data_IF_397342627481
#
_entry.id   IF_397342627481
#
_cell.length_a   1.000
_cell.length_b   1.000
_cell.length_c   1.000
_cell.angle_alpha   90.00
_cell.angle_beta   90.00
_cell.angle_gamma   90.00
#
_symmetry.space_group_name_H-M   'P 1'
#
loop_
_entity.id
_entity.type
_entity.pdbx_description
1 polymer ?
#
# COMPACT_ATOMS: atom_id res chain seq x y z
N UNK A 1 -10.01 47.94 17.60
CA UNK A 1 -9.43 47.02 16.90
C UNK A 1 -9.98 46.65 15.78
N UNK A 2 -10.41 47.77 14.26
CA UNK A 2 -11.02 47.75 13.44
C UNK A 2 -10.98 46.30 12.85
N UNK A 3 -12.06 45.18 12.69
CA UNK A 3 -11.85 44.32 11.73
C UNK A 3 -12.50 45.24 10.30
N UNK A 4 -11.83 45.70 9.60
CA UNK A 4 -12.19 45.75 7.90
C UNK A 4 -11.05 45.96 7.30
N UNK A 5 -10.77 45.13 6.23
CA UNK A 5 -9.16 45.25 5.19
C UNK A 5 -9.17 44.29 4.24
N UNK A 6 -10.11 43.33 3.76
CA UNK A 6 -9.76 42.83 2.57
C UNK A 6 -10.91 42.66 1.63
N UNK A 7 -10.35 43.01 0.42
CA UNK A 7 -10.81 43.38 -0.84
C UNK A 7 -11.58 44.79 -1.30
N UNK A 8 -10.70 45.59 -1.34
CA UNK A 8 -11.22 46.82 -1.58
C UNK A 8 -10.96 46.92 -3.18
N UNK A 9 -10.55 46.58 -4.18
CA UNK A 9 -10.34 46.38 -5.65
C UNK A 9 -11.26 45.19 -6.05
N UNK A 10 -12.56 45.43 -6.95
CA UNK A 10 -12.80 44.42 -7.65
C UNK A 10 -11.90 43.74 -8.37
N UNK A 11 -10.59 44.13 -8.87
CA UNK A 11 -10.05 43.11 -9.76
C UNK A 11 -8.96 42.37 -9.28
N UNK A 12 -8.24 42.79 -7.73
CA UNK A 12 -8.19 41.24 -6.99
C UNK A 12 -8.77 40.61 -6.66
N UNK A 13 -10.19 40.28 -6.23
CA UNK A 13 -11.22 39.23 -6.07
C UNK A 13 -11.41 38.37 -6.85
N UNK A 14 -11.62 39.09 -8.42
CA UNK A 14 -11.77 38.29 -9.70
C UNK A 14 -10.23 37.36 -9.73
N UNK A 15 -8.93 38.00 -10.11
CA UNK A 15 -8.00 37.32 -9.96
C UNK A 15 -7.77 36.20 -8.78
N UNK A 16 -8.32 36.58 -7.68
CA UNK A 16 -7.70 35.46 -6.66
C UNK A 16 -9.35 34.79 -6.87
N UNK A 17 -10.56 34.74 -7.32
CA UNK A 17 -11.24 33.42 -7.59
C UNK A 17 -10.83 32.77 -8.83
N UNK A 18 -10.48 33.59 -9.55
CA UNK A 18 -9.97 32.74 -11.16
C UNK A 18 -8.50 31.52 -10.83
N UNK A 19 -7.28 31.86 -9.38
CA UNK A 19 -6.41 31.63 -8.91
C UNK A 19 -7.00 30.23 -8.11
N UNK A 20 -8.37 30.52 -7.28
CA UNK A 20 -9.03 29.12 -6.57
C UNK A 20 -9.80 28.49 -7.70
N UNK A 21 -10.25 28.83 -8.49
CA UNK A 21 -10.79 27.70 -9.57
C UNK A 21 -9.94 27.18 -10.28
N UNK A 22 -8.66 27.41 -11.11
CA UNK A 22 -7.85 26.69 -11.58
C UNK A 22 -7.08 25.86 -10.42
N UNK A 23 -6.80 26.43 -9.28
CA UNK A 23 -6.78 25.65 -8.32
C UNK A 23 -7.04 24.02 -7.81
N UNK A 24 -8.76 24.36 -8.30
CA UNK A 24 -9.81 23.48 -7.73
C UNK A 24 -9.78 22.14 -9.57
N UNK A 25 -10.00 23.37 -10.62
CA UNK A 25 -9.47 22.22 -11.36
C UNK A 25 -8.25 21.42 -11.47
N UNK A 26 -7.10 22.18 -11.36
CA UNK A 26 -5.92 21.47 -11.15
C UNK A 26 -6.04 19.98 -10.04
N UNK A 27 -6.69 19.61 -9.26
CA UNK A 27 -7.14 19.01 -8.30
C UNK A 27 -7.96 18.01 -9.08
N UNK A 28 -8.76 18.13 -9.83
CA UNK A 28 -10.00 17.26 -10.61
C UNK A 28 -9.33 16.62 -11.64
N UNK A 29 -7.78 16.87 -12.24
CA UNK A 29 -7.50 16.00 -13.19
C UNK A 29 -6.61 14.42 -12.30
N UNK A 30 -7.13 14.03 -11.37
CA UNK A 30 -5.91 13.14 -9.98
C UNK A 30 -6.60 11.68 -9.96
N UNK A 31 -6.99 11.08 -11.57
CA UNK A 31 -6.86 10.00 -11.83
C UNK A 31 -6.36 9.50 -12.67
N UNK A 32 -5.14 8.90 -13.01
CA UNK A 32 -3.98 8.65 -14.16
C UNK A 32 -4.53 7.67 -14.35
N UNK A 33 -5.22 7.00 -15.54
CA UNK A 33 -5.37 5.78 -16.00
C UNK A 33 -7.00 5.65 -16.65
N UNK A 34 -7.50 4.95 -18.15
CA UNK A 34 -8.47 4.64 -18.15
C UNK A 34 -9.13 3.52 -17.19
N UNK A 35 -10.71 3.50 -16.80
CA UNK A 35 -10.83 2.49 -16.14
C UNK A 35 -10.81 1.34 -16.76
N UNK A 36 -10.65 -0.42 -15.80
CA UNK A 36 -10.83 -1.29 -16.11
C UNK A 36 -12.36 -1.42 -16.68
N UNK A 37 -12.15 -1.91 -17.70
CA UNK A 37 -13.48 -2.61 -18.37
C UNK A 37 -13.29 -4.22 -18.86
N UNK A 38 -13.96 -4.84 -18.74
CA UNK A 38 -14.10 -6.42 -18.78
C UNK A 38 -14.20 -6.63 -20.25
N UNK A 39 -13.56 -7.26 -21.11
CA UNK A 39 -13.80 -7.61 -22.77
C UNK A 39 -15.28 -8.28 -22.61
N UNK A 40 -15.91 -7.76 -23.54
CA UNK A 40 -17.05 -8.78 -24.30
C UNK A 40 -16.43 -9.95 -24.52
N UNK A 41 -16.73 -11.14 -24.02
CA UNK A 41 -16.83 -12.61 -25.30
C UNK A 41 -17.71 -12.66 -26.30
N UNK A 42 -16.89 -12.53 -27.54
CA UNK A 42 -17.48 -12.77 -28.17
C UNK A 42 -17.90 -14.59 -28.59
N UNK A 43 -19.49 -14.55 -27.73
CA UNK A 43 -20.05 -15.81 -27.85
C UNK A 43 -20.64 -16.31 -29.20
N UNK A 44 -20.73 -17.28 -29.85
CA UNK A 44 -21.62 -17.03 -31.31
C UNK A 44 -23.19 -17.14 -30.47
N UNK A 45 -24.10 -16.54 -31.17
CA UNK A 45 -25.37 -17.11 -30.95
C UNK A 45 -26.16 -18.13 -30.90
N UNK A 46 -25.46 -19.08 -31.77
CA UNK A 46 -26.07 -20.45 -31.55
C UNK A 46 -24.71 -20.70 -31.89
N UNK A 47 -24.97 -22.38 -30.85
CA UNK A 47 -23.66 -22.95 -31.03
C UNK A 47 -24.07 -24.08 -32.12
N UNK A 48 -23.13 -25.09 -32.72
CA UNK A 48 -23.62 -26.36 -33.96
C UNK A 48 -23.45 -27.09 -33.24
N UNK A 49 -25.29 -27.55 -33.06
CA UNK A 49 -26.36 -28.39 -32.73
C UNK A 49 -26.22 -29.44 -33.98
N UNK A 50 -26.49 -30.92 -32.94
CA UNK A 50 -26.63 -32.04 -33.85
C UNK A 50 -28.13 -32.18 -33.97
N UNK A 51 -28.66 -32.98 -35.13
CA UNK A 51 -30.33 -32.85 -34.90
C UNK A 51 -30.65 -33.82 -33.63
N UNK A 52 -31.56 -33.57 -33.09
CA UNK A 52 -32.11 -33.74 -31.89
C UNK A 52 -31.95 -32.72 -30.61
N UNK A 53 -31.38 -31.93 -30.59
CA UNK A 53 -31.12 -31.09 -29.47
C UNK A 53 -32.43 -30.42 -29.23
N UNK A 54 -32.13 -29.91 -28.18
CA UNK A 54 -33.17 -29.28 -27.18
C UNK A 54 -32.71 -28.47 -26.38
N UNK A 55 -33.77 -27.22 -26.66
CA UNK A 55 -33.29 -25.44 -25.57
C UNK A 55 -33.11 -26.25 -24.70
N UNK A 56 -32.03 -25.89 -23.68
CA UNK A 56 -31.49 -25.61 -22.59
C UNK A 56 -32.03 -25.19 -21.71
N UNK A 57 -33.25 -25.50 -20.32
CA UNK A 57 -33.86 -25.15 -19.34
C UNK A 57 -32.83 -24.99 -18.30
N UNK A 58 -32.25 -23.33 -17.82
CA UNK A 58 -30.98 -23.91 -16.92
C UNK A 58 -32.04 -24.09 -15.22
N UNK A 59 -31.55 -25.44 -14.86
CA UNK A 59 -32.22 -25.78 -13.40
C UNK A 59 -31.10 -25.59 -12.72
N UNK A 60 -30.25 -24.56 -12.15
CA UNK A 60 -28.77 -24.46 -11.69
C UNK A 60 -29.72 -24.80 -9.37
N UNK A 61 -31.03 -23.96 -9.53
CA UNK A 61 -31.64 -24.54 -8.40
C UNK A 61 -31.28 -26.06 -7.33
N UNK A 62 -31.50 -26.61 -9.08
CA UNK A 62 -31.80 -28.49 -8.56
C UNK A 62 -30.56 -28.94 -7.92
N UNK A 63 -29.00 -28.26 -9.00
CA UNK A 63 -28.03 -28.79 -8.75
C UNK A 63 -27.14 -28.42 -7.52
N UNK A 64 -27.94 -28.83 -6.55
CA UNK A 64 -26.62 -28.50 -5.24
C UNK A 64 -25.04 -28.98 -5.49
N UNK A 65 -24.86 -28.60 -4.23
CA UNK A 65 -23.54 -28.77 -3.82
C UNK A 65 -23.09 -30.49 -4.36
N UNK A 66 -23.66 -31.06 -4.19
CA UNK A 66 -24.44 -32.80 -4.41
C UNK A 66 -24.79 -33.14 -5.02
N UNK A 67 -24.44 -32.34 -6.86
CA UNK A 67 -25.17 -33.16 -7.56
C UNK A 67 -24.99 -34.42 -8.26
N UNK A 68 -23.90 -35.61 -7.83
CA UNK A 68 -23.74 -36.63 -7.76
C UNK A 68 -24.76 -37.15 -7.52
N UNK A 69 -25.65 -37.15 -6.45
CA UNK A 69 -26.63 -37.69 -6.30
C UNK A 69 -27.78 -38.02 -7.12
N UNK A 70 -28.15 -37.26 -8.15
CA UNK A 70 -28.82 -36.99 -9.28
C UNK A 70 -29.02 -38.42 -9.74
N UNK A 71 -27.39 -39.25 -9.70
CA UNK A 71 -27.09 -40.76 -10.22
C UNK A 71 -27.80 -41.89 -9.53
N UNK A 72 -28.13 -41.48 -8.47
CA UNK A 72 -28.60 -42.60 -7.79
C UNK A 72 -27.80 -43.69 -7.53
N UNK A 73 -26.54 -43.30 -7.41
CA UNK A 73 -25.49 -44.26 -7.16
C UNK A 73 -25.13 -44.48 -5.60
N UNK A 74 -25.29 -45.22 -4.47
CA UNK A 74 -24.84 -45.50 -3.25
C UNK A 74 -23.01 -45.45 -3.32
N UNK A 75 -22.38 -45.81 -4.37
CA UNK A 75 -20.94 -46.33 -4.51
C UNK A 75 -19.85 -44.88 -4.59
N UNK A 76 -21.19 -44.04 -5.73
CA UNK A 76 -20.46 -43.21 -6.11
C UNK A 76 -20.51 -41.98 -5.33
N UNK A 77 -21.42 -41.69 -4.16
CA UNK A 77 -21.55 -40.98 -3.25
C UNK A 77 -20.35 -41.11 -2.26
N UNK A 78 -20.52 -42.45 -2.05
CA UNK A 78 -19.28 -42.75 -1.26
C UNK A 78 -17.74 -42.10 -1.32
N UNK A 79 -17.51 -42.30 -2.53
CA UNK A 79 -16.46 -42.20 -3.24
C UNK A 79 -16.03 -40.30 -3.50
N UNK A 80 -17.52 -39.72 -3.24
CA UNK A 80 -17.49 -38.60 -3.67
C UNK A 80 -16.84 -37.72 -2.28
N UNK A 81 -17.44 -37.79 -1.37
CA UNK A 81 -17.29 -37.87 0.28
C UNK A 81 -15.79 -38.08 0.58
N UNK A 82 -14.97 -38.99 0.25
CA UNK A 82 -13.94 -39.45 0.54
C UNK A 82 -13.08 -38.26 0.01
N UNK A 83 -13.21 -38.01 -1.43
CA UNK A 83 -12.28 -36.95 -2.25
C UNK A 83 -12.75 -35.81 -1.62
N UNK A 84 -13.39 -35.04 -1.13
CA UNK A 84 -13.88 -33.83 -0.29
C UNK A 84 -12.82 -34.05 1.00
N UNK A 85 -12.70 -35.20 1.57
CA UNK A 85 -11.95 -34.84 2.65
C UNK A 85 -10.22 -34.85 2.49
N UNK A 86 -9.88 -35.95 1.53
CA UNK A 86 -8.45 -36.08 1.33
C UNK A 86 -7.85 -35.84 0.09
N UNK A 87 -8.62 -34.80 -0.85
CA UNK A 87 -7.22 -34.15 -2.27
C UNK A 87 -7.14 -33.25 -1.58
N UNK A 88 -5.78 -33.51 -2.32
CA UNK A 88 -4.55 -32.30 -1.69
C UNK A 88 -4.50 -31.68 -3.19
N UNK A 89 -5.45 -31.93 -3.45
CA UNK A 89 -5.74 -30.71 -5.17
C UNK A 89 -6.26 -29.38 -4.41
N UNK A 90 -7.66 -29.76 -3.74
CA UNK A 90 -8.48 -29.09 -2.74
C UNK A 90 -7.65 -28.21 -2.21
N UNK A 91 -6.80 -29.03 -1.30
CA UNK A 91 -6.33 -27.99 -0.22
C UNK A 91 -4.94 -26.92 -1.15
N UNK A 92 -4.14 -27.39 -1.98
CA UNK A 92 -3.78 -26.54 -2.62
C UNK A 92 -4.36 -25.50 -3.28
N UNK A 93 -5.19 -25.65 -4.15
CA UNK A 93 -6.71 -24.86 -4.43
C UNK A 93 -7.31 -23.61 -2.97
N UNK A 94 -7.17 -24.17 -2.13
CA UNK A 94 -7.53 -23.35 -1.05
C UNK A 94 -6.46 -22.45 -0.64
N UNK A 95 -5.27 -22.73 -0.30
CA UNK A 95 -4.04 -22.32 -0.70
C UNK A 95 -3.69 -21.18 -1.19
N UNK A 96 -3.85 -21.50 -2.40
CA UNK A 96 -3.47 -20.07 -3.27
C UNK A 96 -4.80 -19.19 -3.45
N UNK A 97 -6.05 -19.81 -3.31
CA UNK A 97 -7.40 -18.36 -2.59
C UNK A 97 -6.44 -17.92 -1.64
N UNK A 98 -6.33 -18.56 -0.85
CA UNK A 98 -5.77 -17.48 0.89
C UNK A 98 -4.62 -16.78 0.48
N UNK A 99 -3.43 -17.33 -0.62
CA UNK A 99 -2.32 -16.32 -0.39
C UNK A 99 -3.22 -14.88 -1.58
N UNK A 100 -3.74 -15.14 -2.79
CA UNK A 100 -4.41 -14.44 -3.34
C UNK A 100 -5.16 -13.48 -2.61
N UNK A 101 -6.01 -13.59 -1.43
CA UNK A 101 -6.95 -12.52 -0.75
C UNK A 101 -5.16 -12.11 0.46
N UNK A 102 -4.00 -12.39 0.78
CA UNK A 102 -3.18 -11.84 1.41
C UNK A 102 -2.85 -10.66 1.07
N UNK A 103 -2.53 -11.12 -0.46
CA UNK A 103 -1.91 -10.20 -1.93
C UNK A 103 -3.03 -9.07 -1.82
N UNK A 104 -4.13 -8.87 -1.89
CA UNK A 104 -5.21 -7.95 -1.70
C UNK A 104 -5.39 -7.24 -0.37
N UNK A 105 -5.20 -7.51 0.42
CA UNK A 105 -5.36 -7.26 1.93
C UNK A 105 -3.43 -6.29 2.00
N UNK A 106 -2.54 -7.09 1.57
CA UNK A 106 -1.06 -6.37 1.26
C UNK A 106 -1.39 -5.09 0.56
N UNK A 107 -1.97 -4.91 -0.49
CA UNK A 107 -2.23 -3.85 -1.41
C UNK A 107 -2.90 -2.58 -0.92
N UNK A 108 -4.51 -3.17 -0.13
CA UNK A 108 -5.22 -2.31 0.41
C UNK A 108 -4.51 -1.96 1.66
N UNK A 109 -3.41 -2.37 2.61
CA UNK A 109 -2.49 -1.91 3.82
C UNK A 109 -2.34 -0.58 2.86
N UNK A 110 -1.96 -0.06 1.67
CA UNK A 110 -0.99 1.76 1.57
C UNK A 110 -2.28 2.33 1.36
N UNK A 111 -3.36 2.44 1.77
CA UNK A 111 -4.06 3.18 2.02
C UNK A 111 -4.13 3.64 3.74
N UNK A 112 -3.55 3.21 4.59
CA UNK A 112 -3.36 3.29 5.97
C UNK A 112 -1.43 3.70 6.26
N UNK A 113 -1.58 4.45 6.90
CA UNK A 113 -0.19 5.03 7.50
C UNK A 113 0.36 3.46 7.85
N UNK A 114 2.00 3.78 7.76
CA UNK A 114 2.78 3.07 7.60
C UNK A 114 3.40 3.18 9.17
N UNK A 115 3.61 2.73 10.44
CA UNK A 115 4.54 2.65 11.27
C UNK A 115 5.66 1.69 11.70
N UNK A 116 6.54 2.22 11.79
CA UNK A 116 7.46 1.25 11.52
C UNK A 116 8.32 1.60 13.28
N UNK A 117 8.93 0.99 13.80
CA UNK A 117 9.65 1.33 15.25
C UNK A 117 11.06 -0.04 15.08
N UNK A 118 11.97 0.51 15.60
CA UNK A 118 13.46 -0.14 15.90
C UNK A 118 13.97 0.64 17.02
N UNK A 119 14.92 -0.73 17.81
CA UNK A 119 15.82 -0.24 18.47
C UNK A 119 17.31 -0.41 17.82
N UNK A 120 18.17 0.14 17.79
CA UNK A 120 19.26 0.07 17.94
C UNK A 120 20.57 0.91 18.94
N UNK A 121 21.63 0.48 18.81
CA UNK A 121 22.60 0.66 19.77
C UNK A 121 24.00 0.78 18.65
N UNK A 122 24.85 1.56 18.81
CA UNK A 122 25.61 1.87 17.98
C UNK A 122 27.23 2.59 19.10
N UNK A 123 28.64 1.85 19.10
CA UNK A 123 29.76 1.92 19.76
C UNK A 123 30.37 3.10 18.57
N UNK A 124 30.32 4.08 18.90
CA UNK A 124 31.76 4.73 17.70
C UNK A 124 32.95 5.42 18.65
N UNK A 125 34.05 4.98 18.63
CA UNK A 125 35.12 5.84 18.87
C UNK A 125 35.97 6.71 17.82
N UNK A 126 36.01 8.01 18.76
CA UNK A 126 36.26 9.34 17.68
C UNK A 126 37.57 9.35 18.22
N UNK A 127 38.68 9.77 17.00
CA UNK A 127 40.02 9.65 16.35
C UNK A 127 40.58 10.66 17.47
N UNK A 128 41.01 11.12 18.13
CA UNK A 128 42.19 12.07 19.08
C UNK A 128 42.61 13.00 18.04
N UNK A 129 42.96 12.43 16.53
CA UNK A 129 43.64 13.41 16.09
C UNK A 129 42.30 14.55 15.43
N UNK A 130 41.35 13.86 15.41
CA UNK A 130 39.67 14.73 15.27
C UNK A 130 38.77 15.40 15.83
N UNK A 131 39.16 15.49 16.98
CA UNK A 131 39.18 16.37 18.57
C UNK A 131 39.97 17.74 18.34
N UNK A 132 39.71 18.54 17.44
CA UNK A 132 40.37 19.69 17.44
C UNK A 132 39.50 20.64 18.55
N UNK A 133 40.43 20.71 19.76
CA UNK A 133 39.93 21.99 21.05
C UNK A 133 39.80 22.91 20.27
N UNK A 134 38.94 23.81 19.66
CA UNK A 134 39.10 25.15 19.57
C UNK A 134 38.96 25.56 20.76
N UNK A 135 40.13 25.62 21.22
CA UNK A 135 41.14 26.68 22.57
C UNK A 135 41.03 28.20 21.93
N UNK A 136 39.23 28.64 22.37
CA UNK A 136 39.58 30.56 22.19
C UNK A 136 40.28 30.99 23.53
N UNK A 137 41.53 30.94 23.52
CA UNK A 137 42.14 31.12 24.75
C UNK A 137 42.05 33.15 24.23
N UNK A 138 41.29 33.57 24.94
CA UNK A 138 41.47 35.08 25.53
C UNK A 138 43.00 35.35 25.80
N UNK A 139 43.96 35.77 25.18
CA UNK A 139 45.45 35.88 25.05
C UNK A 139 45.67 37.49 25.90
N UNK A 140 45.79 37.25 27.63
CA UNK A 140 46.17 38.39 27.91
C UNK A 140 47.47 38.76 27.70
N UNK A 141 48.28 40.09 27.25
CA UNK A 141 49.62 39.86 27.41
C UNK A 141 50.61 40.23 28.69
N UNK A 142 51.33 38.81 28.78
CA UNK A 142 52.15 39.11 29.90
C UNK A 142 52.09 37.65 30.77
N UNK A 143 51.78 37.07 30.52
CA UNK A 143 51.47 35.80 31.04
C UNK A 143 51.83 34.57 30.04
N UNK A 144 52.42 33.33 30.74
CA UNK A 144 52.95 31.81 29.65
C UNK A 144 51.77 31.15 29.42
N UNK A 145 51.87 30.96 28.03
CA UNK A 145 50.43 30.40 27.54
C UNK A 145 50.48 28.82 27.77
N UNK A 146 50.14 27.72 28.85
CA UNK A 146 50.46 26.48 28.55
C UNK A 146 49.26 26.27 27.78
N UNK A 147 49.87 25.83 26.43
CA UNK A 147 48.67 24.98 25.08
C UNK A 147 48.61 23.28 25.45
N UNK A 148 48.15 23.25 26.78
CA UNK A 148 47.76 21.45 26.48
C UNK A 148 46.93 20.63 26.09
N UNK A 149 47.23 20.35 24.93
CA UNK A 149 47.11 19.95 23.53
C UNK A 149 46.42 19.08 24.56
N UNK A 150 44.89 18.67 24.86
CA UNK A 150 44.48 17.02 25.36
C UNK A 150 43.87 16.75 24.62
N UNK A 151 44.70 15.72 23.73
CA UNK A 151 44.21 14.85 22.64
C UNK A 151 42.91 13.74 23.41
N UNK A 152 41.61 13.98 23.54
CA UNK A 152 40.83 13.25 23.99
C UNK A 152 40.26 12.17 22.99
N UNK A 153 40.31 11.21 23.24
CA UNK A 153 39.78 10.23 22.35
C UNK A 153 38.70 9.91 23.09
N UNK A 154 37.28 9.93 22.77
CA UNK A 154 35.93 9.69 23.76
C UNK A 154 35.24 8.62 22.93
N UNK A 155 34.68 7.47 23.49
CA UNK A 155 34.13 6.22 23.22
C UNK A 155 32.94 6.56 23.90
N UNK A 156 31.54 6.80 22.71
CA UNK A 156 30.26 6.84 22.72
C UNK A 156 29.65 5.89 22.31
N UNK A 157 29.15 5.23 23.33
CA UNK A 157 27.38 4.27 22.93
C UNK A 157 26.30 5.27 23.03
N UNK A 158 25.97 5.37 21.98
CA UNK A 158 24.42 5.66 21.40
C UNK A 158 23.42 4.52 21.78
N UNK A 159 22.41 4.09 22.30
CA UNK A 159 21.11 3.92 22.16
C UNK A 159 19.86 4.59 21.54
N UNK A 160 19.16 4.10 20.24
CA UNK A 160 18.16 4.44 20.08
C UNK A 160 16.68 2.94 19.81
N UNK A 161 15.64 4.09 19.75
CA UNK A 161 14.37 3.89 19.91
C UNK A 161 13.25 4.67 19.05
N UNK A 162 13.77 4.74 17.80
CA UNK A 162 12.41 5.46 17.14
C UNK A 162 11.60 5.06 16.58
N UNK A 163 10.38 5.71 16.55
CA UNK A 163 8.96 5.34 15.69
C UNK A 163 9.17 6.59 14.78
N UNK A 164 8.55 5.56 13.51
CA UNK A 164 8.33 6.38 12.11
C UNK A 164 7.02 6.28 11.80
N UNK A 165 6.55 7.59 11.46
CA UNK A 165 5.16 7.20 10.60
C UNK A 165 5.40 7.71 9.26
N UNK A 166 4.85 6.48 8.37
CA UNK A 166 5.08 7.01 7.33
C UNK A 166 3.56 6.68 6.29
N UNK A 167 3.22 8.23 5.58
CA UNK A 167 1.81 8.13 4.65
C UNK A 167 1.62 8.58 3.15
N UNK A 168 1.30 8.06 2.40
CA UNK A 168 1.02 8.58 1.06
C UNK A 168 -0.51 9.17 0.84
N UNK A 169 -1.15 10.15 1.17
CA UNK A 169 -2.58 10.33 0.45
C UNK A 169 -2.59 9.92 -0.90
N UNK A 170 -3.85 8.94 -1.35
CA UNK A 170 -4.01 8.50 -2.70
C UNK A 170 -4.57 9.23 -3.62
N UNK A 171 -3.78 10.89 -4.00
CA UNK A 171 -4.13 11.40 -4.72
C UNK A 171 -4.46 11.14 -6.57
N UNK A 172 -3.38 10.43 -6.24
CA UNK A 172 -3.69 9.91 -8.12
C UNK A 172 -3.84 8.67 -8.66
N UNK A 173 -4.55 8.11 -7.73
CA UNK A 173 -5.14 6.82 -7.52
C UNK A 173 -4.21 5.83 -7.77
N UNK A 174 -2.81 5.73 -7.32
CA UNK A 174 -1.72 4.77 -7.75
C UNK A 174 -2.09 3.72 -6.55
N UNK A 175 -2.86 3.54 -5.69
CA UNK A 175 -3.04 2.85 -4.75
C UNK A 175 -4.31 2.08 -4.79
N UNK A 176 -5.22 3.27 -4.96
CA UNK A 176 -6.38 2.00 -5.47
C UNK A 176 -5.97 1.15 -7.10
N UNK A 177 -5.71 2.04 -8.30
CA UNK A 177 -4.90 0.73 -9.39
C UNK A 177 -4.62 -0.24 -9.16
N UNK A 178 -3.62 -0.09 -7.79
CA UNK A 178 -2.61 -1.31 -6.79
C UNK A 178 -3.75 -2.65 -6.30
N UNK A 179 -5.20 -2.24 -6.25
CA UNK A 179 -5.86 -2.83 -5.59
C UNK A 179 -6.69 -3.78 -6.56
N UNK A 180 -7.29 -2.93 -7.74
CA UNK A 180 -7.79 -3.19 -8.21
C UNK A 180 -6.69 -4.47 -9.31
N UNK A 181 -5.43 -3.52 -9.58
CA UNK A 181 -5.14 -4.83 -10.22
C UNK A 181 -4.59 -6.74 -9.31
N UNK A 182 -4.98 -6.64 -8.07
CA UNK A 182 -5.01 -7.93 -7.10
C UNK A 182 -6.34 -8.75 -7.01
N UNK A 183 -7.50 -7.75 -7.27
CA UNK A 183 -9.19 -8.12 -7.36
C UNK A 183 -9.08 -9.04 -8.82
N UNK A 184 -8.02 -8.98 -9.76
CA UNK A 184 -8.22 -9.29 -11.22
C UNK A 184 -7.25 -10.49 -11.11
#
# INVERSE_FOLDING_TARGET
MDDRGFCATGFDCCLYRIFITAWLLALAACTAGPDYVRPAATVPVAFKEIAGWKIARPMDERLGQQWWELFNDPQLTSLAEQVVISNQNVLGAEAQLRQARALVQAARAGHYPMVTAGASASRSQRSGSLSSASDTGTVTPGEPVLSSSGRSSGVITAYSLPIDLSWEPDVWGRIRRSVEANED
#
